data_IF_697412747264
#
_entry.id   IF_697412747264
#
_cell.length_a   1.000
_cell.length_b   1.000
_cell.length_c   1.000
_cell.angle_alpha   90.00
_cell.angle_beta   90.00
_cell.angle_gamma   90.00
#
_symmetry.space_group_name_H-M   'P 1'
#
loop_
_entity.id
_entity.type
_entity.pdbx_description
1 polymer ?
#
# COMPACT_ATOMS: atom_id res chain seq x y z
N UNK A 1 -13.61 14.09 1.90
CA UNK A 1 -13.00 14.03 0.35
C UNK A 1 -12.15 13.38 0.57
N UNK A 2 -12.13 11.98 -0.43
CA UNK A 2 -11.01 11.25 -1.14
C UNK A 2 -9.86 11.65 -1.34
N UNK A 3 -8.83 11.64 -0.63
CA UNK A 3 -7.19 12.55 -1.34
C UNK A 3 -7.18 11.39 -2.78
N UNK A 4 -6.68 12.28 -3.66
CA UNK A 4 -6.07 12.18 -5.47
C UNK A 4 -4.62 11.19 -4.47
N UNK A 5 -4.92 9.87 -5.15
CA UNK A 5 -3.81 8.75 -5.29
C UNK A 5 -3.29 8.91 -6.62
N UNK A 6 -1.34 8.89 -6.32
CA UNK A 6 -1.12 8.63 -7.90
C UNK A 6 -0.02 7.17 -7.68
N UNK A 7 0.30 6.82 -8.67
CA UNK A 7 1.31 5.32 -8.79
C UNK A 7 2.21 5.67 -9.51
N UNK A 8 3.03 4.72 -9.65
CA UNK A 8 4.35 4.51 -10.27
C UNK A 8 4.70 2.97 -9.99
N UNK A 9 5.09 2.29 -11.10
CA UNK A 9 5.55 0.79 -11.18
C UNK A 9 6.66 0.85 -11.89
N UNK A 10 8.05 0.40 -11.57
CA UNK A 10 9.29 -0.23 -11.48
C UNK A 10 9.11 -1.68 -12.09
N UNK A 11 8.92 -2.09 -13.37
CA UNK A 11 9.17 -3.02 -14.65
C UNK A 11 9.94 -3.70 -14.24
N UNK A 12 11.25 -3.20 -13.50
CA UNK A 12 12.70 -4.10 -13.68
C UNK A 12 12.63 -5.11 -12.03
N UNK A 13 12.16 -3.60 -11.50
CA UNK A 13 12.01 -4.45 -9.92
C UNK A 13 10.83 -5.38 -9.44
N UNK A 14 9.65 -4.67 -9.95
CA UNK A 14 8.26 -5.48 -9.90
C UNK A 14 8.01 -4.68 -8.98
N UNK A 15 7.87 -3.54 -8.53
CA UNK A 15 7.46 -3.00 -7.37
C UNK A 15 6.54 -1.83 -7.78
N UNK A 16 5.41 -2.06 -7.14
CA UNK A 16 4.03 -1.10 -7.07
C UNK A 16 4.25 -0.03 -6.30
N UNK A 17 4.30 0.88 -6.46
CA UNK A 17 4.15 2.20 -5.17
C UNK A 17 2.36 2.85 -5.80
N UNK A 18 1.82 2.95 -4.41
CA UNK A 18 0.49 3.85 -4.68
C UNK A 18 1.10 4.95 -3.42
N UNK A 19 0.89 6.06 -3.52
CA UNK A 19 0.80 7.37 -2.85
C UNK A 19 0.22 8.34 -3.01
N UNK A 20 -0.07 9.08 -1.85
CA UNK A 20 -1.57 10.29 -2.17
C UNK A 20 -0.71 11.12 -2.37
N UNK A 21 -0.91 12.58 -3.66
CA UNK A 21 -0.53 13.10 -3.78
C UNK A 21 -0.04 14.67 -2.92
N UNK A 22 -0.25 14.54 -1.29
CA UNK A 22 0.25 15.26 -0.65
C UNK A 22 2.06 15.45 -0.29
N UNK A 23 2.40 17.06 -0.60
CA UNK A 23 3.69 16.95 -0.38
C UNK A 23 4.25 17.09 0.84
N UNK A 24 3.52 16.16 1.95
CA UNK A 24 4.23 16.32 3.01
C UNK A 24 5.43 14.82 2.72
N UNK A 25 6.59 15.59 3.93
CA UNK A 25 7.88 15.08 3.59
C UNK A 25 7.55 13.20 4.15
N UNK A 26 8.04 12.53 3.82
CA UNK A 26 8.31 11.36 4.19
C UNK A 26 9.58 11.28 5.16
N UNK A 27 8.81 11.11 6.39
CA UNK A 27 9.31 10.35 7.69
C UNK A 27 10.38 9.05 7.54
N UNK A 28 9.79 7.94 7.30
CA UNK A 28 10.39 6.60 7.09
C UNK A 28 9.00 5.70 6.71
N UNK A 29 9.63 4.44 6.80
CA UNK A 29 8.60 3.46 5.84
C UNK A 29 8.45 2.25 6.85
N UNK A 30 7.57 1.69 7.04
CA UNK A 30 7.24 0.52 7.87
C UNK A 30 7.19 -0.67 6.75
N UNK A 31 8.23 -1.75 6.58
CA UNK A 31 8.21 -3.05 6.27
C UNK A 31 7.53 -3.85 6.64
N UNK A 32 6.50 -4.55 5.78
CA UNK A 32 5.73 -6.08 6.65
C UNK A 32 5.76 -6.95 5.00
N UNK A 33 7.25 -7.72 4.99
CA UNK A 33 7.30 -8.53 4.03
C UNK A 33 7.75 -8.09 2.62
N UNK A 34 6.70 -8.02 1.33
CA UNK A 34 7.10 -7.42 0.70
C UNK A 34 6.21 -6.15 0.35
N UNK A 35 5.37 -5.48 1.58
CA UNK A 35 4.83 -4.47 1.52
C UNK A 35 5.74 -3.60 2.36
N UNK A 36 5.87 -2.30 1.80
CA UNK A 36 6.35 -1.00 2.69
C UNK A 36 5.29 0.19 2.80
N UNK A 37 4.92 0.65 3.74
CA UNK A 37 4.27 1.67 3.87
C UNK A 37 4.90 3.11 4.61
N UNK A 38 4.78 3.82 3.95
CA UNK A 38 5.34 5.18 4.07
C UNK A 38 4.75 6.16 4.81
N UNK A 39 5.63 6.64 5.98
CA UNK A 39 4.63 7.56 7.05
C UNK A 39 4.97 8.88 7.11
N UNK A 40 4.03 9.66 6.95
CA UNK A 40 4.36 11.21 7.30
C UNK A 40 4.68 11.55 9.04
N UNK A 41 5.45 12.69 9.40
CA UNK A 41 5.64 13.59 10.61
C UNK A 41 4.64 12.92 11.28
N UNK A 42 3.19 12.97 11.46
CA UNK A 42 2.16 13.29 12.07
C UNK A 42 1.66 11.35 12.14
N UNK A 43 2.41 10.62 11.53
CA UNK A 43 1.98 9.19 11.58
C UNK A 43 1.12 8.93 10.63
N UNK A 44 0.26 9.89 9.56
CA UNK A 44 -0.30 9.67 8.43
C UNK A 44 0.30 8.60 7.40
N UNK A 45 -0.58 7.84 6.46
CA UNK A 45 -0.24 7.11 5.57
C UNK A 45 -0.14 7.56 4.48
N UNK A 46 1.31 8.12 3.75
CA UNK A 46 1.34 8.58 2.11
C UNK A 46 1.34 7.79 1.47
N UNK A 47 1.91 6.81 1.18
CA UNK A 47 2.35 5.44 0.19
C UNK A 47 1.88 4.41 1.10
N UNK A 48 1.98 2.80 -0.43
CA UNK A 48 2.17 2.09 0.24
C UNK A 48 2.48 1.15 -1.13
N UNK A 49 3.96 0.55 -0.75
CA UNK A 49 4.93 0.13 -2.29
C UNK A 49 4.39 -1.67 -1.79
N UNK A 50 4.73 -1.78 -3.19
CA UNK A 50 4.51 -3.90 -3.44
C UNK A 50 5.20 -4.10 -3.93
N UNK A 51 6.45 -5.11 -3.44
CA UNK A 51 6.97 -5.71 -3.79
C UNK A 51 6.77 -7.08 -4.70
N UNK A 52 7.25 -7.51 -5.98
CA UNK A 52 6.38 -8.84 -6.79
C UNK A 52 5.06 -8.64 -7.35
N UNK A 53 4.78 -7.42 -7.15
CA UNK A 53 3.38 -6.56 -7.59
C UNK A 53 2.80 -7.76 -9.12
N UNK A 54 3.32 -7.82 -9.64
CA UNK A 54 2.68 -8.59 -11.13
C UNK A 54 2.39 -10.12 -10.48
N UNK A 55 2.93 -10.51 -9.44
CA UNK A 55 2.49 -12.07 -9.07
C UNK A 55 1.27 -12.15 -7.97
N UNK A 56 1.59 -10.97 -6.79
CA UNK A 56 0.66 -10.94 -5.88
C UNK A 56 -0.48 -10.40 -6.55
N UNK A 57 -0.82 -9.53 -7.70
CA UNK A 57 -2.48 -8.66 -8.16
C UNK A 57 -2.36 -9.78 -9.04
N UNK A 58 -2.02 -10.36 -9.69
CA UNK A 58 -1.97 -11.94 -10.62
C UNK A 58 -2.52 -10.61 -11.88
N UNK A 59 -1.44 -9.61 -12.61
CA UNK A 59 -1.59 -8.74 -13.17
C UNK A 59 -0.10 -8.70 -14.72
N UNK A 60 -0.41 -8.75 -15.54
CA UNK A 60 1.02 -8.10 -15.88
C UNK A 60 1.59 -7.30 -15.96
N UNK A 61 3.09 -7.29 -16.06
CA UNK A 61 3.74 -5.73 -15.51
C UNK A 61 3.68 -4.49 -16.51
N UNK A 62 3.22 -4.91 -18.00
CA UNK A 62 2.40 -3.62 -19.15
C UNK A 62 1.38 -2.97 -18.47
N UNK A 63 0.15 -3.93 -17.76
CA UNK A 63 -0.60 -3.50 -17.25
C UNK A 63 -0.37 -2.52 -15.98
N UNK A 64 -0.12 -3.08 -15.44
CA UNK A 64 0.83 -2.48 -13.83
C UNK A 64 1.23 -0.89 -14.01
N UNK A 65 1.87 -0.75 -15.18
CA UNK A 65 3.06 0.32 -15.69
C UNK A 65 1.71 1.58 -16.01
N UNK A 66 0.27 0.79 -16.51
CA UNK A 66 -0.38 2.10 -17.22
C UNK A 66 -2.14 2.08 -16.23
N UNK A 67 -1.82 1.62 -15.41
CA UNK A 67 -3.09 1.22 -14.88
C UNK A 67 -4.05 2.33 -14.73
N UNK A 68 -5.41 1.84 -15.20
CA UNK A 68 -6.45 3.58 -15.14
C UNK A 68 -6.43 4.28 -13.25
N UNK A 69 -6.71 3.46 -13.00
CA UNK A 69 -6.69 3.64 -11.21
C UNK A 69 -6.12 3.30 -10.23
N UNK A 70 -5.32 3.76 -9.20
CA UNK A 70 -4.91 2.89 -7.82
C UNK A 70 -5.53 3.69 -6.98
N UNK A 71 -5.84 3.16 -5.90
CA UNK A 71 -6.56 3.46 -4.68
C UNK A 71 -6.00 3.54 -3.51
N UNK A 72 -5.09 3.77 -2.43
CA UNK A 72 -4.68 3.50 -1.46
C UNK A 72 -6.44 2.89 -0.06
N UNK A 73 -6.15 1.57 0.39
CA UNK A 73 -7.43 1.53 1.41
C UNK A 73 -6.67 1.17 2.53
N UNK A 74 -7.55 2.27 3.58
CA UNK A 74 -6.86 2.56 4.85
C UNK A 74 -8.46 1.94 5.34
N UNK A 75 -8.63 0.93 6.26
CA UNK A 75 -10.07 0.85 7.06
C UNK A 75 -9.39 0.06 8.44
N UNK A 76 -9.81 0.09 9.36
CA UNK A 76 -10.28 0.16 10.82
C UNK A 76 -11.25 -0.57 11.08
N UNK A 77 -11.43 -1.85 11.38
CA UNK A 77 -12.63 -2.68 11.90
C UNK A 77 -12.40 -3.30 13.04
N UNK A 78 -12.95 -3.35 14.31
CA UNK A 78 -12.64 -3.26 15.77
C UNK A 78 -11.03 -2.70 16.09
N UNK A 79 -10.14 -4.08 16.44
CA UNK A 79 -8.57 -4.02 16.90
C UNK A 79 -7.91 -3.97 15.73
N UNK A 80 -8.04 -4.07 14.48
CA UNK A 80 -7.12 -4.72 13.18
C UNK A 80 -7.37 -3.19 12.10
N UNK A 81 -6.54 -3.01 11.81
CA UNK A 81 -5.77 -1.94 10.96
C UNK A 81 -5.50 -2.45 9.57
N UNK A 82 -6.46 -2.26 8.06
CA UNK A 82 -6.24 -3.02 7.02
C UNK A 82 -5.63 -2.18 6.46
N UNK A 83 -4.69 -2.22 5.98
CA UNK A 83 -3.40 -1.25 4.97
C UNK A 83 -3.32 -2.13 3.71
N UNK A 84 -3.62 -1.14 2.55
CA UNK A 84 -3.23 -1.55 1.43
C UNK A 84 -3.74 -0.52 0.48
N UNK A 85 -3.84 -1.35 -1.10
CA UNK A 85 -4.65 -0.73 -2.23
C UNK A 85 -5.35 -1.44 -2.80
N UNK A 86 -5.65 -0.83 -3.78
CA UNK A 86 -6.54 -0.93 -5.28
C UNK A 86 -6.36 -0.82 -6.55
N UNK A 87 -5.98 -1.21 -7.90
CA UNK A 87 -5.74 -1.02 -9.21
C UNK A 87 -7.21 -1.57 -9.62
N UNK A 88 -7.38 -0.42 -10.82
CA UNK A 88 -8.07 -0.66 -11.67
C UNK A 88 -7.63 -0.95 -13.38
N UNK A 89 -7.52 -1.69 -14.28
CA UNK A 89 -7.47 -1.70 -15.72
C UNK A 89 -8.27 -2.39 -16.33
N UNK A 90 -8.99 -1.45 -17.17
CA UNK A 90 -10.29 -1.73 -17.93
C UNK A 90 -10.68 -2.23 -17.14
N UNK A 91 -11.41 -3.65 -17.07
CA UNK A 91 -12.10 -4.59 -16.28
C UNK A 91 -11.53 -5.51 -15.36
N UNK A 92 -10.47 -5.18 -15.11
CA UNK A 92 -9.52 -6.08 -14.07
C UNK A 92 -9.77 -5.11 -13.10
N UNK A 93 -9.99 -5.50 -11.64
CA UNK A 93 -9.56 -5.00 -10.19
C UNK A 93 -8.86 -6.16 -9.51
N UNK A 94 -8.19 -5.37 -8.86
CA UNK A 94 -7.65 -6.51 -7.97
C UNK A 94 -6.70 -4.99 -6.60
N UNK A 95 -7.22 -6.18 -5.66
CA UNK A 95 -7.30 -5.38 -3.90
C UNK A 95 -6.20 -6.55 -3.42
N UNK A 96 -5.25 -5.98 -2.65
CA UNK A 96 -4.31 -6.50 -1.86
C UNK A 96 -4.30 -5.75 -0.58
N UNK A 97 -3.72 -6.14 0.68
CA UNK A 97 -3.88 -5.68 1.88
C UNK A 97 -3.36 -6.53 2.95
N UNK A 98 -2.48 -6.06 3.83
CA UNK A 98 -1.84 -6.33 5.03
C UNK A 98 -2.69 -6.33 6.38
N UNK A 99 -2.91 -6.73 7.07
CA UNK A 99 -3.89 -6.78 8.40
C UNK A 99 -2.56 -6.74 9.26
N UNK A 100 -2.75 -5.25 9.91
CA UNK A 100 -1.87 -4.99 11.54
C UNK A 100 -3.06 -5.07 12.45
N UNK A 101 -2.66 -5.40 13.82
CA UNK A 101 -3.37 -5.67 15.28
C UNK A 101 -3.06 -4.08 15.63
N UNK A 102 -4.55 -3.47 15.71
CA UNK A 102 -3.91 -1.97 16.36
C UNK A 102 -4.45 -2.73 18.42
N UNK A 103 -3.74 -3.36 18.52
CA UNK A 103 -3.66 -3.76 20.05
C UNK A 103 -2.94 -3.06 20.98
N UNK A 104 -3.87 -1.87 22.10
CA UNK A 104 -2.75 -1.29 23.11
C UNK A 104 -1.64 -2.10 23.89
N UNK A 105 -1.61 -3.39 24.04
CA UNK A 105 -0.61 -4.40 24.61
C UNK A 105 0.70 -5.09 23.73
N UNK A 106 1.84 -4.25 24.28
CA UNK A 106 2.85 -5.10 23.45
C UNK A 106 2.59 -6.51 24.23
N UNK A 107 2.94 -7.63 23.68
CA UNK A 107 3.51 -9.03 23.83
C UNK A 107 4.37 -8.52 24.67
N UNK A 108 4.94 -9.38 25.40
CA UNK A 108 6.38 -9.76 25.75
C UNK A 108 6.64 -10.92 24.76
N UNK A 109 7.83 -10.27 24.31
CA UNK A 109 8.46 -11.51 23.30
C UNK A 109 8.95 -12.98 24.70
N UNK A 110 8.24 -14.31 24.47
CA UNK A 110 8.68 -15.24 24.65
C UNK A 110 10.04 -15.77 24.42
N UNK A 111 10.84 -15.80 25.63
CA UNK A 111 12.50 -16.53 25.62
C UNK A 111 12.82 -17.62 24.92
#
# INVERSE_FOLDING_TARGET
MKKETKFDYDTELDILHVYTSDLEEIKGGITFGNFTIDVANDGKILGVELEGASSHLNMEPQKLASLDKADILIKKNGNILFIGFTVIKGKENSTIQINVPNQEECIPLSN
#
